data_IF_331881852643
#
_entry.id   IF_331881852643
#
_cell.length_a   1.000
_cell.length_b   1.000
_cell.length_c   1.000
_cell.angle_alpha   90.00
_cell.angle_beta   90.00
_cell.angle_gamma   90.00
#
_symmetry.space_group_name_H-M   'P 1'
#
loop_
_entity.id
_entity.type
_entity.pdbx_description
1 polymer ?
#
# COMPACT_ATOMS: atom_id res chain seq x y z
N UNK A 1 22.36 -50.04 -37.63
CA UNK A 1 23.43 -49.45 -36.44
C UNK A 1 22.85 -48.36 -36.03
N UNK A 2 22.28 -48.39 -35.00
CA UNK A 2 22.70 -48.71 -33.39
C UNK A 2 22.39 -47.33 -32.73
N UNK A 3 21.14 -47.40 -31.64
CA UNK A 3 21.04 -47.75 -30.34
C UNK A 3 21.99 -46.55 -29.53
N UNK A 4 21.51 -45.60 -28.92
CA UNK A 4 21.70 -45.04 -27.55
C UNK A 4 20.40 -44.33 -26.90
N UNK A 5 19.31 -44.42 -26.47
CA UNK A 5 18.90 -45.41 -25.50
C UNK A 5 19.34 -44.07 -24.20
N UNK A 6 18.32 -43.83 -23.56
CA UNK A 6 18.30 -43.92 -22.27
C UNK A 6 19.14 -42.77 -21.71
N UNK A 7 18.29 -41.59 -21.66
CA UNK A 7 18.74 -40.55 -20.87
C UNK A 7 18.24 -39.45 -19.97
N UNK A 8 16.94 -39.33 -20.36
CA UNK A 8 15.83 -37.88 -20.00
C UNK A 8 15.09 -38.74 -18.85
N UNK A 9 14.72 -40.01 -18.66
CA UNK A 9 13.68 -40.18 -17.82
C UNK A 9 14.55 -40.07 -15.86
N UNK A 10 15.93 -40.00 -15.58
CA UNK A 10 16.29 -40.48 -14.56
C UNK A 10 16.73 -39.50 -13.90
N UNK A 11 16.92 -38.14 -14.34
CA UNK A 11 17.23 -37.03 -13.90
C UNK A 11 15.92 -36.05 -12.44
N UNK A 12 14.60 -36.50 -13.32
CA UNK A 12 13.78 -36.36 -12.76
C UNK A 12 13.40 -36.81 -10.96
N UNK A 13 14.63 -38.17 -10.57
CA UNK A 13 14.09 -38.56 -9.01
C UNK A 13 14.98 -37.78 -8.47
N UNK A 14 15.94 -37.09 -8.47
CA UNK A 14 17.19 -36.57 -7.53
C UNK A 14 16.81 -35.25 -6.99
N UNK A 15 16.18 -34.59 -6.86
CA UNK A 15 15.70 -33.52 -5.94
C UNK A 15 14.30 -33.18 -5.08
N UNK A 16 14.61 -35.03 -4.23
CA UNK A 16 13.75 -35.20 -2.82
C UNK A 16 14.66 -34.87 -1.78
N UNK A 17 15.53 -33.46 -1.61
CA UNK A 17 15.74 -32.73 -0.97
C UNK A 17 15.01 -31.68 -0.03
N UNK A 18 14.21 -31.89 0.33
CA UNK A 18 13.20 -31.41 1.17
C UNK A 18 13.79 -31.28 2.55
N UNK A 19 14.80 -30.07 2.54
CA UNK A 19 15.11 -29.73 3.87
C UNK A 19 15.06 -28.86 4.14
N UNK A 20 13.18 -28.81 4.50
CA UNK A 20 13.15 -27.40 5.00
C UNK A 20 12.58 -27.94 6.55
N UNK A 21 14.00 -27.46 7.51
CA UNK A 21 14.40 -27.56 8.88
C UNK A 21 13.03 -25.82 9.08
N UNK A 22 12.46 -26.18 9.26
CA UNK A 22 11.24 -25.47 10.12
C UNK A 22 11.13 -25.63 11.45
N UNK A 23 12.13 -24.51 12.36
CA UNK A 23 11.51 -24.61 13.60
C UNK A 23 10.59 -23.86 13.77
N UNK A 24 9.38 -24.02 14.24
CA UNK A 24 8.90 -22.32 15.25
C UNK A 24 8.41 -23.22 16.27
N UNK A 25 8.77 -23.20 17.38
CA UNK A 25 8.34 -22.79 18.31
C UNK A 25 7.30 -21.24 18.56
N UNK A 26 6.26 -21.14 18.67
CA UNK A 26 5.24 -20.18 18.28
C UNK A 26 4.13 -20.44 19.11
N UNK A 27 4.08 -19.94 20.27
CA UNK A 27 2.82 -19.70 21.13
C UNK A 27 1.85 -19.75 20.39
N UNK A 28 0.58 -20.76 21.49
CA UNK A 28 -0.52 -21.00 21.47
C UNK A 28 -1.02 -20.07 21.93
N UNK A 29 -1.43 -18.96 21.25
CA UNK A 29 -2.92 -18.09 21.72
C UNK A 29 -3.91 -18.50 21.65
N UNK A 30 -4.45 -19.35 22.49
CA UNK A 30 -6.03 -19.49 22.37
C UNK A 30 -7.03 -18.74 22.46
N UNK A 31 -7.29 -17.86 21.40
CA UNK A 31 -8.48 -17.20 21.68
C UNK A 31 -9.30 -18.35 21.10
N UNK A 32 -10.70 -18.17 22.79
CA UNK A 32 -11.85 -19.20 22.71
C UNK A 32 -12.56 -18.55 21.31
N UNK A 33 -12.21 -18.66 19.76
CA UNK A 33 -13.25 -18.36 18.59
C UNK A 33 -14.40 -19.23 19.26
N UNK A 34 -15.46 -18.49 19.53
CA UNK A 34 -17.16 -18.78 19.69
C UNK A 34 -17.52 -18.63 18.35
N UNK A 35 -17.45 -19.68 17.73
CA UNK A 35 -18.44 -19.49 16.16
C UNK A 35 -19.82 -18.84 16.47
N UNK A 36 -20.50 -18.86 17.73
CA UNK A 36 -21.86 -18.12 17.53
C UNK A 36 -22.08 -17.02 17.77
N UNK A 37 -20.86 -16.06 17.91
CA UNK A 37 -20.81 -14.32 17.69
C UNK A 37 -21.11 -14.54 15.86
N UNK A 38 -20.57 -14.73 15.56
CA UNK A 38 -20.64 -14.82 13.83
C UNK A 38 -22.70 -15.40 13.25
N UNK A 39 -23.55 -16.18 13.76
CA UNK A 39 -24.35 -16.54 13.44
C UNK A 39 -26.04 -15.33 13.58
N UNK A 40 -25.51 -14.50 15.00
CA UNK A 40 -26.85 -13.93 14.97
C UNK A 40 -26.41 -12.14 14.70
N UNK A 41 -25.49 -11.84 13.91
CA UNK A 41 -24.84 -10.19 13.43
C UNK A 41 -26.37 -10.15 12.21
N UNK A 42 -27.07 -9.02 12.70
CA UNK A 42 -27.49 -8.65 11.64
C UNK A 42 -26.76 -7.95 10.37
N UNK A 43 -26.58 -8.31 8.72
CA UNK A 43 -26.11 -7.74 7.88
C UNK A 43 -25.46 -6.28 8.55
N UNK A 44 -24.60 -5.94 8.40
CA UNK A 44 -24.17 -4.51 8.60
C UNK A 44 -24.22 -3.67 7.49
N UNK A 45 -25.69 -3.21 6.82
CA UNK A 45 -25.59 -2.33 5.68
C UNK A 45 -25.14 -0.87 6.29
N UNK A 46 -23.67 -0.78 5.91
CA UNK A 46 -23.33 0.48 5.66
C UNK A 46 -24.13 1.47 5.21
N UNK A 47 -24.34 2.62 6.05
CA UNK A 47 -25.60 3.32 5.51
C UNK A 47 -25.04 4.03 4.55
N UNK A 48 -23.78 4.32 4.10
CA UNK A 48 -23.21 4.87 2.76
C UNK A 48 -23.25 4.49 1.52
N UNK A 49 -24.59 3.26 1.33
CA UNK A 49 -24.09 2.17 -0.04
C UNK A 49 -25.16 3.33 -0.91
N UNK A 50 -25.78 4.40 -0.99
CA UNK A 50 -26.44 5.24 -1.62
C UNK A 50 -25.54 6.17 -2.09
N UNK A 51 -25.72 6.21 -3.34
CA UNK A 51 -24.25 6.91 -4.73
C UNK A 51 -24.49 8.17 -4.91
N UNK A 52 -25.52 8.77 -4.07
CA UNK A 52 -25.27 10.22 -3.79
C UNK A 52 -25.45 11.32 -2.50
N UNK A 53 -25.50 10.18 -2.05
CA UNK A 53 -25.23 11.03 0.16
C UNK A 53 -23.90 10.70 0.72
N UNK A 54 -22.70 10.56 0.20
CA UNK A 54 -21.76 10.87 0.25
C UNK A 54 -21.16 12.14 0.72
N UNK A 55 -20.87 12.46 1.81
CA UNK A 55 -20.68 13.57 2.77
C UNK A 55 -19.04 13.69 1.91
N UNK A 56 -18.97 14.92 1.03
CA UNK A 56 -17.79 14.99 0.33
C UNK A 56 -16.91 15.33 1.82
N UNK A 57 -15.45 14.46 1.76
CA UNK A 57 -14.37 14.82 2.50
C UNK A 57 -13.90 16.34 2.82
N UNK A 58 -13.45 17.05 3.55
CA UNK A 58 -13.45 18.96 3.92
C UNK A 58 -12.36 18.96 3.12
N UNK A 59 -11.46 17.81 3.23
CA UNK A 59 -9.58 17.53 2.61
C UNK A 59 -10.00 17.69 1.03
N UNK A 60 -10.27 17.72 0.07
CA UNK A 60 -10.48 17.54 -0.88
C UNK A 60 -10.77 19.16 -1.52
N UNK A 61 -11.48 20.34 -0.27
CA UNK A 61 -11.26 21.56 -1.22
C UNK A 61 -10.25 22.33 0.07
N UNK A 62 -9.88 21.82 0.65
CA UNK A 62 -8.53 22.48 1.29
C UNK A 62 -7.56 22.35 0.90
N UNK A 63 -6.87 21.31 0.58
CA UNK A 63 -5.81 20.66 -0.60
C UNK A 63 -5.53 21.73 -1.53
N UNK A 64 -5.84 22.19 -2.52
CA UNK A 64 -6.08 23.39 -3.08
C UNK A 64 -5.11 24.18 -3.30
N UNK A 65 -6.07 24.83 -1.82
CA UNK A 65 -5.48 26.34 -0.78
C UNK A 65 -4.32 26.04 -0.50
N UNK A 66 -3.89 24.85 0.10
CA UNK A 66 -2.46 24.34 0.61
C UNK A 66 -1.49 24.53 -0.44
N UNK A 67 -1.88 23.95 -1.57
CA UNK A 67 -0.54 23.65 -2.25
C UNK A 67 -0.31 24.81 -2.63
N UNK A 68 -0.78 26.25 -3.20
CA UNK A 68 -0.47 27.86 -3.20
C UNK A 68 0.69 28.07 -2.08
N UNK A 69 0.30 27.41 -0.93
CA UNK A 69 1.48 28.24 -0.04
C UNK A 69 2.88 27.44 0.27
N UNK A 70 3.10 26.24 0.09
CA UNK A 70 3.81 25.28 -0.77
C UNK A 70 4.50 25.42 -1.63
N UNK A 71 4.28 26.40 -2.57
CA UNK A 71 4.53 26.28 -4.22
C UNK A 71 6.20 26.17 -4.42
N UNK A 72 6.75 26.34 -3.02
CA UNK A 72 8.50 26.23 -3.13
C UNK A 72 8.70 24.35 -3.96
N UNK A 73 8.16 23.96 -2.67
CA UNK A 73 8.57 22.68 -2.65
C UNK A 73 7.87 21.73 -3.65
N UNK A 74 6.42 22.41 -4.38
CA UNK A 74 6.07 21.89 -5.08
C UNK A 74 6.92 21.80 -6.39
N UNK A 75 7.64 23.05 -6.91
CA UNK A 75 8.69 23.09 -7.78
C UNK A 75 9.67 22.05 -7.59
N UNK A 76 10.40 21.95 -6.15
CA UNK A 76 11.78 21.44 -6.31
C UNK A 76 11.14 19.53 -6.41
N UNK A 77 9.89 19.32 -5.91
CA UNK A 77 9.12 18.11 -6.62
C UNK A 77 8.84 17.78 -7.74
N UNK A 78 8.41 18.64 -8.60
CA UNK A 78 8.20 18.81 -9.98
C UNK A 78 9.69 18.88 -10.37
N UNK A 79 10.92 19.54 -10.48
CA UNK A 79 11.94 19.28 -10.71
C UNK A 79 12.48 17.88 -11.20
N UNK A 80 12.10 17.47 -9.57
CA UNK A 80 12.75 15.85 -9.14
C UNK A 80 11.87 14.62 -10.13
N UNK A 81 10.70 15.28 -10.46
CA UNK A 81 9.72 14.10 -10.99
C UNK A 81 10.19 14.48 -12.93
N UNK A 82 10.55 15.34 -13.18
CA UNK A 82 10.99 15.79 -14.85
C UNK A 82 12.74 15.63 -14.53
N UNK A 83 13.38 15.61 -13.63
CA UNK A 83 15.00 14.39 -13.88
C UNK A 83 14.84 12.90 -13.88
N UNK A 84 13.43 12.65 -13.21
CA UNK A 84 13.35 10.66 -13.47
C UNK A 84 12.65 10.55 -14.75
N UNK A 85 12.02 10.91 -14.78
CA UNK A 85 10.62 11.06 -16.30
C UNK A 85 12.10 11.18 -17.57
N UNK A 86 12.96 11.62 -17.79
CA UNK A 86 14.01 11.96 -18.76
C UNK A 86 14.91 10.40 -18.67
N UNK A 87 15.16 9.89 -17.35
CA UNK A 87 16.32 9.03 -17.19
C UNK A 87 15.68 7.66 -17.61
N UNK A 88 16.20 6.68 -18.89
CA UNK A 88 16.33 5.36 -18.86
C UNK A 88 16.36 4.41 -17.95
N UNK A 89 17.17 4.65 -17.01
CA UNK A 89 18.00 3.63 -15.90
C UNK A 89 17.06 3.07 -14.22
N UNK A 90 15.33 3.52 -14.66
CA UNK A 90 14.86 3.36 -13.60
C UNK A 90 15.29 3.18 -12.25
N UNK A 91 15.80 4.54 -11.80
CA UNK A 91 16.93 4.60 -10.84
C UNK A 91 16.92 5.81 -9.92
N UNK A 92 16.39 5.95 -9.01
CA UNK A 92 15.91 7.35 -8.10
C UNK A 92 14.43 7.15 -7.75
N UNK A 93 14.43 7.85 -6.69
CA UNK A 93 13.24 8.48 -6.06
C UNK A 93 13.49 9.80 -5.40
N UNK A 94 11.53 10.07 -6.22
CA UNK A 94 11.82 11.97 -5.73
C UNK A 94 11.37 11.71 -3.92
N UNK A 95 11.32 10.28 -3.16
CA UNK A 95 10.71 10.77 -1.79
C UNK A 95 10.82 11.60 -0.87
N UNK A 96 12.16 11.91 -1.12
CA UNK A 96 12.86 12.92 0.38
C UNK A 96 12.03 14.46 -0.10
N UNK A 97 11.87 14.57 -1.20
CA UNK A 97 11.11 15.77 -1.65
C UNK A 97 9.52 16.29 -1.95
N UNK A 98 9.39 14.60 -1.77
CA UNK A 98 7.81 14.51 -1.44
C UNK A 98 7.16 14.49 0.27
N UNK A 99 8.49 13.75 1.06
CA UNK A 99 8.31 14.22 2.01
C UNK A 99 8.19 15.91 2.96
N UNK A 100 8.86 16.12 1.83
CA UNK A 100 9.07 17.94 2.40
C UNK A 100 7.99 18.50 1.81
N UNK A 101 7.25 18.19 0.84
CA UNK A 101 5.78 18.68 0.11
C UNK A 101 4.51 18.66 1.26
N UNK A 102 4.88 17.47 1.90
CA UNK A 102 3.80 16.81 2.06
C UNK A 102 4.32 17.37 3.51
N UNK A 103 4.97 17.35 4.24
CA UNK A 103 5.10 18.45 5.78
C UNK A 103 3.96 19.11 5.79
N UNK A 104 4.73 20.37 4.52
CA UNK A 104 4.15 21.52 4.46
C UNK A 104 2.63 21.49 4.28
N UNK A 105 2.33 20.93 3.28
CA UNK A 105 1.10 20.07 2.76
C UNK A 105 0.28 19.96 4.39
N UNK A 106 0.22 18.89 4.89
CA UNK A 106 0.02 18.73 6.83
C UNK A 106 -0.18 19.84 7.72
N UNK A 107 1.06 20.38 7.60
CA UNK A 107 0.74 21.50 8.57
C UNK A 107 -0.05 22.56 8.13
N UNK A 108 -0.34 23.20 6.79
CA UNK A 108 -1.41 23.92 6.22
C UNK A 108 -2.80 23.14 6.86
N UNK A 109 -3.19 21.93 6.23
CA UNK A 109 -4.31 21.58 6.15
C UNK A 109 -4.92 21.74 8.03
N UNK A 110 -3.95 21.10 8.57
CA UNK A 110 -4.24 20.61 9.94
C UNK A 110 -4.38 22.22 10.26
N UNK A 111 -4.52 23.13 10.18
CA UNK A 111 -4.74 24.59 10.70
C UNK A 111 -6.67 24.43 10.37
N UNK A 112 -6.87 24.10 9.42
CA UNK A 112 -8.50 24.44 8.32
C UNK A 112 -9.07 23.47 8.86
N UNK A 113 -8.70 21.92 9.11
CA UNK A 113 -9.59 21.37 8.66
C UNK A 113 -10.46 20.82 10.40
N UNK A 114 -9.91 21.36 11.61
CA UNK A 114 -10.75 21.28 12.74
C UNK A 114 -12.45 22.02 12.86
N UNK A 115 -11.99 23.16 11.57
CA UNK A 115 -12.85 24.69 11.23
C UNK A 115 -14.13 23.28 10.50
N UNK A 116 -13.68 22.58 9.85
CA UNK A 116 -14.85 21.91 9.02
C UNK A 116 -15.39 20.59 9.50
N UNK A 117 -14.99 20.04 10.10
CA UNK A 117 -15.33 18.77 11.22
C UNK A 117 -16.19 19.56 12.24
N UNK A 118 -17.17 18.99 12.70
CA UNK A 118 -18.02 18.94 13.86
C UNK A 118 -18.07 17.94 14.60
#
# INVERSE_FOLDING_TARGET
FGSSRWSWIKVLVLFCRVVVRLRPGRVKMSVSYSPLFFANFPKYHAPHLHAGEEHKDPIDEIKPKCLTSCSHWLNEYNACVMRLSLRTDGKGDCKGQYEELSGCQDHCIAHEIWSHIK
#
